data_IF_344707814658
#
_entry.id   IF_344707814658
#
_cell.length_a   1.000
_cell.length_b   1.000
_cell.length_c   1.000
_cell.angle_alpha   90.00
_cell.angle_beta   90.00
_cell.angle_gamma   90.00
#
_symmetry.space_group_name_H-M   'P 1'
#
loop_
_entity.id
_entity.type
_entity.pdbx_description
1 polymer ?
2 non-polymer ?
3 non-polymer ?
4 non-polymer ?
5 water ?
#
# COMPACT_ATOMS: atom_id res chain seq x y z
N UNK A 4 9.77 -2.77 6.28
CA UNK A 4 9.84 -2.65 4.79
C UNK A 4 11.15 -3.20 4.25
N UNK A 5 12.20 -3.08 5.07
CA UNK A 5 13.50 -3.71 4.84
C UNK A 5 13.34 -5.21 4.60
N UNK A 6 12.44 -5.81 5.39
CA UNK A 6 12.12 -7.24 5.34
C UNK A 6 11.44 -7.63 4.03
N UNK A 7 10.71 -6.68 3.44
CA UNK A 7 9.92 -6.89 2.22
C UNK A 7 10.65 -6.58 0.91
N UNK A 8 10.19 -7.20 -0.21
CA UNK A 8 10.84 -7.07 -1.51
C UNK A 8 10.76 -5.60 -1.99
N UNK A 9 11.78 -5.08 -2.69
CA UNK A 9 11.67 -3.73 -3.28
C UNK A 9 10.69 -3.83 -4.44
N UNK A 10 10.27 -2.68 -4.96
CA UNK A 10 9.13 -2.71 -5.89
C UNK A 10 9.45 -3.49 -7.19
N UNK A 11 10.72 -3.47 -7.62
CA UNK A 11 11.10 -4.18 -8.85
C UNK A 11 10.97 -5.71 -8.66
N UNK A 12 11.38 -6.18 -7.49
CA UNK A 12 11.27 -7.61 -7.10
C UNK A 12 9.82 -8.02 -6.91
N UNK A 13 9.05 -7.12 -6.32
CA UNK A 13 7.63 -7.39 -6.06
C UNK A 13 6.93 -7.63 -7.41
N UNK A 14 7.17 -6.74 -8.38
CA UNK A 14 6.54 -6.83 -9.68
C UNK A 14 6.93 -8.15 -10.39
N UNK A 15 8.23 -8.44 -10.41
CA UNK A 15 8.81 -9.63 -10.99
C UNK A 15 8.13 -10.87 -10.42
N UNK A 16 7.97 -10.90 -9.10
CA UNK A 16 7.42 -12.05 -8.41
C UNK A 16 5.97 -12.21 -8.83
N UNK A 17 5.19 -11.12 -8.91
CA UNK A 17 3.81 -11.22 -9.34
C UNK A 17 3.73 -11.76 -10.75
N UNK A 18 4.65 -11.36 -11.62
CA UNK A 18 4.61 -11.84 -13.01
C UNK A 18 4.91 -13.34 -13.15
N UNK A 19 5.64 -13.90 -12.18
CA UNK A 19 5.95 -15.33 -12.13
C UNK A 19 4.83 -16.18 -11.46
N UNK A 20 3.82 -15.51 -10.89
CA UNK A 20 2.70 -16.24 -10.28
C UNK A 20 1.94 -16.97 -11.38
N UNK A 21 1.58 -18.23 -11.12
CA UNK A 21 0.91 -19.09 -12.11
C UNK A 21 -0.59 -18.80 -12.29
N UNK A 22 -1.19 -18.17 -11.30
CA UNK A 22 -2.62 -17.96 -11.29
C UNK A 22 -3.06 -16.99 -10.18
N UNK A 23 -4.35 -16.65 -10.18
CA UNK A 23 -4.90 -15.82 -9.09
C UNK A 23 -4.80 -16.47 -7.71
N UNK A 24 -4.97 -17.80 -7.63
CA UNK A 24 -4.83 -18.47 -6.34
C UNK A 24 -3.49 -18.14 -5.71
N UNK A 25 -2.43 -18.17 -6.52
CA UNK A 25 -1.09 -17.88 -6.01
C UNK A 25 -0.90 -16.41 -5.66
N UNK A 26 -1.36 -15.55 -6.54
CA UNK A 26 -1.25 -14.10 -6.30
C UNK A 26 -1.98 -13.66 -5.04
N UNK A 27 -3.18 -14.22 -4.85
CA UNK A 27 -3.98 -13.92 -3.70
C UNK A 27 -3.26 -14.32 -2.44
N UNK A 28 -2.64 -15.49 -2.45
CA UNK A 28 -1.90 -15.91 -1.26
C UNK A 28 -0.70 -15.04 -0.97
N UNK A 29 -0.04 -14.63 -2.04
CA UNK A 29 1.10 -13.74 -1.94
C UNK A 29 0.62 -12.43 -1.28
N UNK A 30 -0.49 -11.90 -1.77
CA UNK A 30 -1.03 -10.64 -1.23
C UNK A 30 -1.30 -10.77 0.31
N UNK A 31 -1.98 -11.86 0.69
CA UNK A 31 -2.24 -12.16 2.13
C UNK A 31 -0.93 -12.25 2.94
N UNK A 32 0.05 -12.99 2.42
CA UNK A 32 1.33 -13.16 3.12
C UNK A 32 2.05 -11.80 3.28
N UNK A 33 2.02 -10.98 2.21
CA UNK A 33 2.65 -9.64 2.25
C UNK A 33 2.02 -8.78 3.33
N UNK A 34 0.70 -8.83 3.46
CA UNK A 34 0.03 -8.01 4.50
C UNK A 34 0.45 -8.40 5.90
N UNK A 35 0.67 -9.70 6.08
CA UNK A 35 1.04 -10.25 7.38
C UNK A 35 2.43 -9.81 7.77
N UNK A 36 3.21 -9.35 6.82
CA UNK A 36 4.58 -8.92 7.14
C UNK A 36 4.79 -7.42 7.45
N UNK A 37 3.71 -6.67 7.41
CA UNK A 37 3.73 -5.25 7.80
C UNK A 37 4.03 -5.15 9.30
N UNK A 38 4.74 -4.11 9.68
CA UNK A 38 4.94 -3.77 11.10
C UNK A 38 3.61 -3.46 11.74
N UNK A 39 3.51 -3.85 13.00
CA UNK A 39 2.39 -3.51 13.84
C UNK A 39 2.33 -2.01 13.95
N UNK A 40 1.12 -1.48 13.76
CA UNK A 40 0.84 -0.05 13.91
C UNK A 40 0.86 0.28 15.41
N UNK A 41 1.49 1.38 15.78
CA UNK A 41 1.35 1.89 17.16
C UNK A 41 -0.12 2.10 17.48
N UNK A 42 -0.59 1.60 18.63
CA UNK A 42 -2.03 1.80 18.88
C UNK A 42 -2.47 3.28 18.87
N UNK A 43 -1.55 4.18 19.20
CA UNK A 43 -1.84 5.60 19.25
C UNK A 43 -2.16 6.17 17.85
N UNK A 44 -1.60 5.52 16.84
CA UNK A 44 -1.82 5.92 15.45
C UNK A 44 -3.12 5.36 14.89
N UNK A 45 -3.77 4.43 15.60
CA UNK A 45 -5.14 4.07 15.23
C UNK A 45 -6.03 5.14 15.77
N UNK A 46 -5.99 6.30 15.14
CA UNK A 46 -6.81 7.45 15.53
C UNK A 46 -7.54 7.95 14.30
N UNK A 47 -8.63 8.72 14.49
CA UNK A 47 -9.48 9.24 13.40
C UNK A 47 -8.72 10.06 12.39
N UNK A 48 -7.64 10.70 12.82
CA UNK A 48 -6.79 11.45 11.90
C UNK A 48 -6.07 10.56 10.85
N UNK A 49 -5.86 9.28 11.19
CA UNK A 49 -5.21 8.35 10.31
C UNK A 49 -6.18 7.36 9.64
N UNK A 50 -7.48 7.52 9.85
CA UNK A 50 -8.47 6.60 9.30
C UNK A 50 -8.69 6.91 7.83
N UNK A 51 -8.78 5.87 7.00
CA UNK A 51 -8.84 5.99 5.56
C UNK A 51 -10.21 5.55 5.21
N UNK A 52 -10.87 6.33 4.36
CA UNK A 52 -12.25 6.11 4.01
C UNK A 52 -12.38 5.45 2.66
N UNK A 53 -13.43 4.64 2.50
CA UNK A 53 -13.79 4.02 1.22
C UNK A 53 -13.38 2.56 1.01
N UNK A 54 -12.85 1.90 2.04
CA UNK A 54 -12.33 0.53 1.88
C UNK A 54 -13.28 -0.61 2.32
N UNK A 55 -14.50 -0.23 2.71
CA UNK A 55 -15.49 -1.15 3.28
C UNK A 55 -14.86 -2.04 4.35
N UNK A 56 -13.85 -1.51 5.00
CA UNK A 56 -13.18 -2.20 6.09
C UNK A 56 -12.50 -1.15 6.90
N UNK A 57 -12.05 -1.50 8.08
CA UNK A 57 -11.29 -0.54 8.88
C UNK A 57 -9.88 -0.48 8.36
N UNK A 58 -9.44 0.73 8.07
CA UNK A 58 -8.10 0.95 7.47
C UNK A 58 -7.52 2.20 8.09
N UNK A 59 -6.27 2.12 8.53
CA UNK A 59 -5.55 3.23 9.02
C UNK A 59 -4.23 3.29 8.28
N UNK A 60 -3.84 4.50 7.87
CA UNK A 60 -2.50 4.75 7.30
C UNK A 60 -1.94 6.04 7.84
N UNK A 61 -0.71 5.98 8.33
CA UNK A 61 -0.09 7.17 8.84
C UNK A 61 1.13 7.44 7.97
N UNK A 62 1.30 8.70 7.60
CA UNK A 62 2.44 9.12 6.79
C UNK A 62 3.22 10.11 7.55
N UNK A 63 4.53 9.94 7.55
CA UNK A 63 5.38 10.85 8.23
C UNK A 63 6.56 11.06 7.35
N UNK A 64 7.01 12.30 7.27
CA UNK A 64 8.25 12.68 6.57
C UNK A 64 9.40 12.70 7.58
N UNK A 65 10.39 11.84 7.39
CA UNK A 65 11.54 11.80 8.31
C UNK A 65 12.51 12.95 8.11
N UNK A 66 13.44 13.14 9.04
CA UNK A 66 14.34 14.30 8.94
C UNK A 66 15.23 14.23 7.69
N UNK A 67 15.32 13.07 7.05
CA UNK A 67 16.04 12.95 5.77
C UNK A 67 15.21 13.31 4.55
N UNK A 68 13.94 13.63 4.75
CA UNK A 68 13.03 13.97 3.64
C UNK A 68 12.30 12.82 3.02
N UNK A 69 12.46 11.63 3.59
CA UNK A 69 11.84 10.43 3.01
C UNK A 69 10.54 10.13 3.69
N UNK A 70 9.56 9.68 2.93
CA UNK A 70 8.25 9.34 3.49
C UNK A 70 8.23 7.90 4.05
N UNK A 71 7.76 7.77 5.29
CA UNK A 71 7.61 6.50 5.97
C UNK A 71 6.10 6.25 6.10
N UNK A 72 5.65 5.08 5.67
CA UNK A 72 4.24 4.69 5.80
C UNK A 72 4.06 3.52 6.76
N UNK A 73 3.08 3.64 7.65
CA UNK A 73 2.66 2.51 8.45
C UNK A 73 1.14 2.43 8.36
N UNK A 74 0.60 1.26 8.67
CA UNK A 74 -0.83 1.11 8.62
C UNK A 74 -1.32 -0.26 9.07
N UNK A 75 -2.63 -0.45 8.99
CA UNK A 75 -3.25 -1.71 9.36
C UNK A 75 -4.67 -1.71 8.77
N UNK A 76 -5.21 -2.90 8.63
CA UNK A 76 -6.63 -3.07 8.29
C UNK A 76 -7.14 -4.34 8.86
N UNK A 77 -8.45 -4.34 9.15
CA UNK A 77 -9.11 -5.51 9.74
C UNK A 77 -9.47 -6.55 8.67
N UNK A 78 -9.16 -6.28 7.41
CA UNK A 78 -9.36 -7.22 6.31
C UNK A 78 -7.98 -7.66 5.80
N UNK A 79 -7.74 -8.96 5.78
CA UNK A 79 -6.42 -9.49 5.32
C UNK A 79 -6.03 -9.12 3.90
N UNK A 80 -6.96 -9.21 2.93
CA UNK A 80 -6.65 -8.83 1.57
C UNK A 80 -6.33 -7.30 1.45
N UNK A 81 -7.06 -6.46 2.20
CA UNK A 81 -6.79 -5.01 2.22
C UNK A 81 -5.42 -4.74 2.79
N UNK A 82 -5.08 -5.41 3.87
CA UNK A 82 -3.76 -5.22 4.46
C UNK A 82 -2.63 -5.65 3.48
N UNK A 83 -2.84 -6.72 2.71
CA UNK A 83 -1.84 -7.11 1.67
C UNK A 83 -1.73 -6.10 0.52
N UNK A 84 -2.89 -5.63 0.03
CA UNK A 84 -2.92 -4.51 -0.93
C UNK A 84 -2.25 -3.24 -0.37
N UNK A 85 -2.48 -2.95 0.91
CA UNK A 85 -1.75 -1.88 1.56
C UNK A 85 -0.26 -2.13 1.49
N UNK A 86 0.19 -3.37 1.78
CA UNK A 86 1.64 -3.67 1.70
C UNK A 86 2.17 -3.45 0.30
N UNK A 87 1.44 -3.85 -0.72
CA UNK A 87 1.88 -3.60 -2.05
C UNK A 87 2.12 -2.10 -2.32
N UNK A 88 1.16 -1.30 -1.92
CA UNK A 88 1.22 0.21 -2.07
C UNK A 88 2.44 0.75 -1.30
N UNK A 89 2.61 0.28 -0.07
CA UNK A 89 3.75 0.67 0.72
C UNK A 89 5.08 0.34 0.03
N UNK A 90 5.20 -0.85 -0.53
CA UNK A 90 6.36 -1.22 -1.29
C UNK A 90 6.61 -0.28 -2.46
N UNK A 91 5.58 -0.07 -3.27
CA UNK A 91 5.68 0.88 -4.38
C UNK A 91 6.27 2.25 -3.97
N UNK A 92 5.84 2.75 -2.81
CA UNK A 92 6.23 4.09 -2.32
C UNK A 92 7.43 4.09 -1.37
N UNK A 93 8.04 2.93 -1.16
CA UNK A 93 9.10 2.79 -0.18
C UNK A 93 10.32 3.62 -0.61
N UNK A 94 10.94 4.29 0.37
CA UNK A 94 12.08 5.16 0.11
C UNK A 94 11.85 6.40 -0.79
N UNK A 95 10.60 6.75 -1.09
CA UNK A 95 10.27 7.92 -1.89
C UNK A 95 10.13 9.18 -1.02
N UNK A 96 10.44 10.31 -1.63
CA UNK A 96 10.09 11.62 -1.09
C UNK A 96 8.64 11.90 -1.34
N UNK A 97 8.13 12.99 -0.75
CA UNK A 97 6.72 13.37 -0.99
C UNK A 97 6.49 13.66 -2.46
N UNK A 98 7.45 14.38 -3.02
CA UNK A 98 7.37 14.75 -4.46
C UNK A 98 7.42 13.54 -5.35
N UNK A 99 8.30 12.59 -5.01
CA UNK A 99 8.32 11.29 -5.71
C UNK A 99 6.93 10.66 -5.75
N UNK A 100 6.32 10.60 -4.58
CA UNK A 100 4.97 10.04 -4.47
C UNK A 100 3.96 10.73 -5.35
N UNK A 101 3.92 12.06 -5.33
CA UNK A 101 2.98 12.79 -6.13
C UNK A 101 3.19 12.52 -7.59
N UNK A 102 4.45 12.49 -8.00
CA UNK A 102 4.70 12.26 -9.42
C UNK A 102 4.73 10.80 -9.91
N UNK A 103 4.73 9.84 -9.03
CA UNK A 103 4.87 8.40 -9.39
C UNK A 103 3.53 7.90 -9.96
N UNK A 104 3.58 7.49 -11.20
CA UNK A 104 2.40 6.87 -11.82
C UNK A 104 2.36 5.38 -11.46
N UNK A 105 1.40 5.02 -10.60
CA UNK A 105 1.30 3.61 -10.15
C UNK A 105 0.65 2.71 -11.19
N UNK A 106 0.04 3.29 -12.19
CA UNK A 106 -0.81 2.48 -13.07
C UNK A 106 -0.06 1.38 -13.82
N UNK A 107 1.04 1.73 -14.51
CA UNK A 107 1.73 0.67 -15.22
C UNK A 107 2.22 -0.41 -14.31
N UNK A 108 2.54 -0.08 -13.06
CA UNK A 108 2.96 -1.09 -12.09
C UNK A 108 1.81 -2.06 -11.77
N UNK A 109 0.67 -1.53 -11.38
CA UNK A 109 -0.46 -2.38 -11.07
C UNK A 109 -0.93 -3.13 -12.30
N UNK A 110 -0.78 -2.56 -13.47
CA UNK A 110 -1.16 -3.28 -14.68
C UNK A 110 -0.31 -4.48 -14.95
N UNK A 111 0.98 -4.35 -14.73
CA UNK A 111 1.88 -5.48 -14.87
C UNK A 111 1.64 -6.54 -13.80
N UNK A 112 1.31 -6.13 -12.56
CA UNK A 112 1.01 -7.11 -11.49
C UNK A 112 -0.29 -7.84 -11.77
N UNK A 113 -1.17 -7.21 -12.52
CA UNK A 113 -2.45 -7.80 -12.95
C UNK A 113 -3.32 -8.31 -11.78
N UNK A 114 -3.51 -7.44 -10.79
CA UNK A 114 -4.25 -7.77 -9.56
C UNK A 114 -5.71 -7.40 -9.64
N UNK A 115 -5.91 -6.16 -10.05
CA UNK A 115 -7.20 -5.52 -9.95
C UNK A 115 -8.24 -6.31 -10.68
N UNK A 116 -7.89 -6.95 -11.78
CA UNK A 116 -8.88 -7.71 -12.53
C UNK A 116 -9.49 -8.89 -11.80
N UNK A 117 -8.81 -9.37 -10.78
CA UNK A 117 -9.31 -10.45 -9.94
C UNK A 117 -9.97 -9.98 -8.62
N UNK A 118 -9.84 -8.69 -8.29
CA UNK A 118 -10.40 -8.18 -7.07
C UNK A 118 -11.89 -7.91 -7.22
N UNK A 119 -12.61 -8.02 -6.13
CA UNK A 119 -14.00 -7.58 -6.10
C UNK A 119 -14.04 -6.05 -6.23
N UNK A 120 -15.15 -5.50 -6.74
CA UNK A 120 -15.28 -4.03 -6.82
C UNK A 120 -15.00 -3.33 -5.51
N UNK A 121 -15.48 -3.91 -4.40
CA UNK A 121 -15.12 -3.46 -3.04
C UNK A 121 -13.62 -3.36 -2.75
N UNK A 122 -12.86 -4.40 -3.10
CA UNK A 122 -11.41 -4.39 -2.83
C UNK A 122 -10.70 -3.47 -3.85
N UNK A 123 -11.18 -3.43 -5.09
CA UNK A 123 -10.59 -2.54 -6.08
C UNK A 123 -10.80 -1.06 -5.68
N UNK A 124 -12.00 -0.76 -5.20
CA UNK A 124 -12.28 0.61 -4.72
C UNK A 124 -11.45 0.99 -3.53
N UNK A 125 -11.28 0.02 -2.65
CA UNK A 125 -10.47 0.16 -1.45
C UNK A 125 -9.02 0.39 -1.79
N UNK A 126 -8.50 -0.36 -2.77
CA UNK A 126 -7.09 -0.12 -3.20
C UNK A 126 -6.97 1.34 -3.70
N UNK A 127 -7.88 1.74 -4.56
CA UNK A 127 -7.85 3.09 -5.10
C UNK A 127 -7.94 4.16 -3.98
N UNK A 128 -8.73 3.91 -2.93
CA UNK A 128 -8.94 4.85 -1.81
C UNK A 128 -7.64 5.06 -1.06
N UNK A 129 -6.93 3.98 -0.88
CA UNK A 129 -5.64 4.01 -0.16
C UNK A 129 -4.64 4.80 -0.91
N UNK A 130 -4.57 4.58 -2.23
CA UNK A 130 -3.63 5.29 -3.06
C UNK A 130 -4.01 6.79 -3.11
N UNK A 131 -5.29 7.11 -3.26
CA UNK A 131 -5.73 8.54 -3.25
C UNK A 131 -5.34 9.28 -1.95
N UNK A 132 -5.51 8.56 -0.85
CA UNK A 132 -5.32 9.10 0.48
C UNK A 132 -3.86 9.39 0.69
N UNK A 133 -3.00 8.48 0.28
CA UNK A 133 -1.57 8.68 0.43
C UNK A 133 -1.07 9.82 -0.46
N UNK A 134 -1.53 9.85 -1.71
CA UNK A 134 -1.08 10.93 -2.62
C UNK A 134 -1.48 12.30 -2.11
N UNK A 135 -2.69 12.41 -1.55
CA UNK A 135 -3.21 13.67 -1.06
C UNK A 135 -2.36 14.14 0.13
N UNK A 136 -2.06 13.21 1.01
CA UNK A 136 -1.18 13.49 2.15
C UNK A 136 0.20 13.94 1.69
N UNK A 137 0.78 13.21 0.76
CA UNK A 137 2.13 13.53 0.24
C UNK A 137 2.16 14.93 -0.37
N UNK A 138 1.08 15.28 -1.08
CA UNK A 138 0.94 16.59 -1.75
C UNK A 138 0.91 17.78 -0.82
N UNK A 139 0.57 17.57 0.45
CA UNK A 139 0.50 18.70 1.38
C UNK A 139 1.85 19.11 1.99
N UNK A 140 2.88 18.35 1.71
CA UNK A 140 4.20 18.64 2.28
C UNK A 140 4.99 19.72 1.50
N UNK A 141 5.75 20.55 2.21
CA UNK A 141 6.54 21.65 1.64
C UNK A 141 7.00 21.38 0.21
X LIG B 1 5.81 -15.52 -7.65
X LIG B 1 5.04 -16.39 -6.76
X LIG B 1 5.67 -16.04 -8.94
X LIG B 1 3.38 -16.21 -7.28
X LIG C 1 -10.13 -9.81 3.23
X LIG C 1 -9.42 -10.97 3.63
X LIG C 1 -11.57 -10.15 3.30
X LIG C 1 -12.11 -9.69 4.52
X LIG D 1 9.59 -3.06 -15.58
X LIG D 1 9.13 -4.31 -16.12
X LIG D 1 8.86 -2.62 -14.30
X LIG D 1 7.64 -1.95 -14.66
X LIG D 1 7.67 -0.56 -14.60
X LIG D 1 6.35 -0.02 -15.11
X LIG D 1 6.25 0.05 -16.57
#
# INVERSE_FOLDING_TARGET
SNAMAALPDKEKLLRNFTRCANWEEKYLYIIELGQRLAELNPQDRNPQNTIHGCQSQVWIVMRRNANGIIELQGDSDAAIVKGLMAVVFILYHQMTAQDIVHFDVRPWFEKMALAQHLTPSRSQGLEAMIRAIRAKAATLS
BME C1 C2 O1 S2
EDO C1 O1 C2 O2
PEG C1 O1 C2 O2 C3 C4 O4
#
